data_IF_868554745670
#
_entry.id   IF_868554745670
#
_cell.length_a   1.000
_cell.length_b   1.000
_cell.length_c   1.000
_cell.angle_alpha   90.00
_cell.angle_beta   90.00
_cell.angle_gamma   90.00
#
_symmetry.space_group_name_H-M   'P 1'
#
loop_
_entity.id
_entity.type
_entity.pdbx_description
1 polymer ?
#
# COMPACT_ATOMS: atom_id res chain seq x y z
N UNK A 1 -13.46 17.83 13.83
CA UNK A 1 -12.58 17.81 12.27
C UNK A 1 -11.30 17.12 12.34
N UNK A 2 -10.31 17.42 13.74
CA UNK A 2 -9.09 16.71 13.51
C UNK A 2 -9.15 15.17 13.41
N UNK A 3 -10.23 14.63 14.11
CA UNK A 3 -10.09 13.23 14.17
C UNK A 3 -10.55 12.51 12.67
N UNK A 4 -11.16 13.50 11.69
CA UNK A 4 -11.56 12.87 10.54
C UNK A 4 -10.22 13.32 9.51
N UNK A 5 -9.88 13.87 9.53
CA UNK A 5 -8.44 14.72 9.24
C UNK A 5 -7.54 12.94 8.91
N UNK A 6 -7.52 12.99 10.66
CA UNK A 6 -6.75 11.85 10.58
C UNK A 6 -7.01 10.56 9.81
N UNK A 7 -7.84 9.94 10.22
CA UNK A 7 -8.58 9.26 9.59
C UNK A 7 -8.33 9.15 7.78
N UNK A 8 -8.63 10.46 7.37
CA UNK A 8 -8.20 10.54 5.36
C UNK A 8 -7.12 10.32 5.55
N UNK A 9 -6.10 11.13 6.48
CA UNK A 9 -4.60 10.87 6.14
C UNK A 9 -4.24 9.04 6.42
N UNK A 10 -4.83 8.44 7.63
CA UNK A 10 -4.41 7.12 7.67
C UNK A 10 -4.72 6.40 6.38
N UNK A 11 -5.74 6.72 5.85
CA UNK A 11 -6.43 5.95 4.51
C UNK A 11 -5.62 5.98 3.23
N UNK A 12 -5.47 7.14 3.26
CA UNK A 12 -4.16 7.69 2.54
C UNK A 12 -3.10 7.22 2.47
N UNK A 13 -2.37 6.84 3.88
CA UNK A 13 -0.90 6.51 3.81
C UNK A 13 -1.12 4.74 3.80
N UNK A 14 -2.26 4.30 4.17
CA UNK A 14 -2.50 3.13 3.86
C UNK A 14 -3.07 2.14 2.60
N UNK A 15 -3.51 3.00 1.44
CA UNK A 15 -3.95 2.68 0.16
C UNK A 15 -2.72 2.78 -0.47
N UNK A 16 -1.88 4.19 -0.27
CA UNK A 16 -0.45 4.40 -0.93
C UNK A 16 0.67 3.56 -0.83
N UNK A 17 0.31 3.41 0.43
CA UNK A 17 1.56 2.28 0.40
C UNK A 17 1.68 1.05 0.00
N UNK A 18 0.20 0.22 -0.09
CA UNK A 18 -0.07 -0.56 -0.68
C UNK A 18 0.24 -0.56 -2.16
N UNK A 19 -0.13 0.74 -2.79
CA UNK A 19 0.34 1.25 -4.33
C UNK A 19 1.71 0.92 -4.69
N UNK A 20 2.39 1.37 -3.67
CA UNK A 20 3.99 1.24 -3.77
C UNK A 20 4.70 0.30 -3.03
N UNK A 21 3.97 -0.96 -2.74
CA UNK A 21 4.61 -2.02 -2.39
C UNK A 21 4.72 -3.10 -3.96
N UNK A 22 3.26 -2.59 -4.45
CA UNK A 22 3.32 -3.18 -5.60
C UNK A 22 4.98 -2.90 -6.55
N UNK A 23 5.02 -1.87 -6.72
CA UNK A 23 6.57 -1.64 -8.04
C UNK A 23 7.61 -2.21 -7.29
N UNK A 24 7.75 -2.71 -6.23
CA UNK A 24 8.85 -3.55 -5.75
C UNK A 24 8.33 -5.19 -5.92
N UNK A 25 7.67 -5.18 -5.97
CA UNK A 25 6.94 -7.05 -5.93
C UNK A 25 6.40 -7.33 -7.67
N UNK A 26 6.55 -6.24 -8.49
CA UNK A 26 6.28 -6.48 -9.84
C UNK A 26 7.12 -7.30 -10.42
N UNK A 27 8.76 -7.34 -10.18
CA UNK A 27 9.47 -8.61 -10.87
C UNK A 27 9.10 -9.81 -9.79
N UNK A 28 8.41 -10.53 -10.54
CA UNK A 28 8.18 -11.95 -10.20
C UNK A 28 7.20 -12.34 -8.92
N UNK A 29 5.83 -11.51 -8.83
CA UNK A 29 4.43 -11.70 -7.80
C UNK A 29 3.75 -12.47 -8.56
N UNK A 30 3.07 -13.23 -8.39
CA UNK A 30 1.96 -13.87 -8.87
C UNK A 30 0.49 -13.29 -9.38
N UNK A 31 -0.88 -13.59 -10.13
CA UNK A 31 -1.42 -12.75 -10.97
C UNK A 31 -2.25 -12.56 -9.52
N UNK A 32 -2.39 -13.14 -8.71
CA UNK A 32 -3.41 -13.14 -7.40
C UNK A 32 -2.95 -11.81 -6.71
N UNK A 33 -1.94 -11.55 -6.06
CA UNK A 33 -1.06 -10.34 -5.75
C UNK A 33 -1.35 -8.94 -6.29
N UNK A 34 -0.96 -8.98 -7.71
CA UNK A 34 -1.41 -7.88 -8.58
C UNK A 34 -2.86 -7.71 -8.95
N UNK A 35 -3.78 -8.37 -8.77
CA UNK A 35 -5.15 -8.54 -8.75
C UNK A 35 -5.73 -7.81 -7.73
N UNK A 36 -5.42 -8.10 -6.60
CA UNK A 36 -5.92 -8.16 -5.36
C UNK A 36 -5.25 -6.68 -4.36
N UNK A 37 -4.08 -6.65 -4.27
CA UNK A 37 -3.55 -5.68 -4.01
C UNK A 37 -3.52 -4.50 -4.81
N UNK A 38 -3.31 -4.71 -6.46
CA UNK A 38 -3.38 -3.51 -7.03
C UNK A 38 -4.67 -2.87 -7.28
N UNK A 39 -5.72 -3.14 -7.59
CA UNK A 39 -7.02 -2.86 -8.11
C UNK A 39 -7.51 -2.33 -6.87
N UNK A 40 -7.76 -2.98 -5.60
CA UNK A 40 -8.84 -2.78 -4.39
C UNK A 40 -7.78 -1.60 -3.66
N UNK A 41 -6.70 -1.25 -3.96
CA UNK A 41 -5.82 -0.26 -3.48
C UNK A 41 -6.03 1.28 -4.33
N UNK A 42 -6.00 1.20 -5.37
CA UNK A 42 -6.34 1.75 -6.36
C UNK A 42 -7.37 2.82 -6.03
N UNK A 43 -8.73 1.75 -5.41
CA UNK A 43 -9.82 1.87 -5.64
C UNK A 43 -10.35 2.30 -4.19
N UNK A 44 -9.60 1.87 -3.09
CA UNK A 44 -9.63 2.54 -1.70
C UNK A 44 -8.90 4.18 -1.99
N UNK A 45 -7.73 4.04 -2.37
CA UNK A 45 -7.10 5.53 -2.88
C UNK A 45 -8.03 6.66 -3.57
N UNK A 46 -9.03 6.31 -4.55
CA UNK A 46 -9.78 7.34 -5.09
C UNK A 46 -11.23 7.19 -4.30
N UNK A 47 -11.42 6.20 -3.41
CA UNK A 47 -12.62 6.51 -2.47
C UNK A 47 -12.35 7.47 -1.14
N UNK A 48 -10.86 7.62 -1.05
CA UNK A 48 -10.56 8.22 0.08
C UNK A 48 -10.26 9.86 -0.60
N UNK A 49 -10.04 9.81 -1.86
CA UNK A 49 -9.55 10.91 -2.54
C UNK A 49 -11.10 11.66 -2.34
N UNK A 50 -12.13 10.82 -2.89
CA UNK A 50 -13.32 11.44 -3.15
C UNK A 50 -14.20 11.94 -1.63
N UNK A 51 -13.78 11.53 -0.70
CA UNK A 51 -14.01 11.18 0.73
C UNK A 51 -13.28 13.13 1.49
N UNK A 52 -12.39 13.04 1.17
CA UNK A 52 -11.31 13.98 0.86
C UNK A 52 -12.04 15.67 0.79
N UNK A 53 -12.50 15.40 -0.53
CA UNK A 53 -12.89 16.62 -1.37
C UNK A 53 -14.48 16.70 -0.78
N UNK A 54 -15.03 16.02 -0.72
CA UNK A 54 -16.34 16.40 -0.05
C UNK A 54 -16.35 16.94 2.00
N UNK A 55 -15.43 16.87 2.30
CA UNK A 55 -14.77 16.87 3.66
C UNK A 55 -14.52 18.24 3.94
N UNK A 56 -13.20 18.02 3.53
CA UNK A 56 -12.01 19.46 3.59
C UNK A 56 -12.15 20.67 2.53
N UNK A 57 -11.44 21.62 2.49
CA UNK A 57 -11.40 22.40 1.71
C UNK A 57 -10.13 22.28 0.73
N UNK A 58 -9.71 22.22 -0.54
CA UNK A 58 -9.23 22.40 -1.39
C UNK A 58 -7.96 21.87 -0.81
N UNK A 59 -7.70 22.92 0.07
CA UNK A 59 -5.90 23.54 0.15
C UNK A 59 -5.68 22.31 0.99
N UNK A 60 -6.37 22.04 2.42
CA UNK A 60 -5.94 20.88 3.08
C UNK A 60 -5.95 19.39 2.64
N UNK A 61 -6.78 19.02 1.69
CA UNK A 61 -7.16 17.91 1.19
C UNK A 61 -5.42 17.60 0.37
N UNK A 62 -5.19 18.74 -0.60
CA UNK A 62 -3.94 18.88 -1.46
C UNK A 62 -2.59 18.56 -0.22
N UNK A 63 -2.85 19.49 0.77
CA UNK A 63 -1.85 18.68 1.56
C UNK A 63 -1.63 17.80 1.84
N UNK A 64 -2.44 17.05 2.55
CA UNK A 64 -2.64 15.17 3.21
C UNK A 64 -2.44 14.49 1.97
N UNK A 65 -2.43 14.97 0.67
CA UNK A 65 -2.47 13.86 -0.20
C UNK A 65 -0.68 14.14 -0.39
N UNK A 66 -0.23 15.38 -0.73
CA UNK A 66 1.23 15.39 -0.65
C UNK A 66 2.03 14.73 0.61
N UNK A 67 1.68 14.97 1.39
CA UNK A 67 2.04 14.85 2.69
C UNK A 67 2.33 13.15 2.66
N UNK A 68 1.15 12.49 2.11
CA UNK A 68 1.14 10.89 2.33
C UNK A 68 1.77 10.75 1.11
N UNK A 69 1.90 11.41 0.11
CA UNK A 69 3.17 10.13 -1.28
C UNK A 69 3.88 10.60 -1.07
N UNK A 70 4.68 11.86 -0.27
CA UNK A 70 6.55 11.82 0.37
C UNK A 70 6.45 10.99 1.53
N UNK A 71 5.76 10.75 2.11
CA UNK A 71 6.03 10.18 3.58
C UNK A 71 6.46 8.46 2.49
N UNK A 72 5.72 8.23 2.19
CA UNK A 72 5.55 6.53 2.20
C UNK A 72 6.48 6.39 1.46
N UNK A 73 6.79 7.30 -0.41
CA UNK A 73 8.36 6.80 -0.89
C UNK A 73 9.32 7.31 0.10
N UNK A 74 9.42 8.27 1.08
CA UNK A 74 10.89 8.40 1.94
C UNK A 74 10.79 6.97 2.56
N UNK A 75 9.84 6.07 3.18
CA UNK A 75 9.78 5.45 4.16
C UNK A 75 10.05 3.58 3.68
N UNK A 76 9.31 3.75 1.94
CA UNK A 76 9.63 2.86 0.81
C UNK A 76 11.30 3.12 0.39
N UNK A 77 12.02 3.72 -0.15
CA UNK A 77 13.28 4.67 0.09
C UNK A 77 14.09 3.73 1.12
N UNK A 78 13.85 3.90 1.93
CA UNK A 78 14.79 3.80 3.34
C UNK A 78 14.76 1.77 3.31
N UNK A 79 13.38 1.33 3.12
CA UNK A 79 13.22 0.15 3.50
C UNK A 79 13.72 -0.68 2.80
N UNK A 80 13.93 -0.21 0.92
CA UNK A 80 14.77 -0.58 -0.09
C UNK A 80 16.06 -1.10 0.14
N UNK A 81 16.16 0.79 0.45
CA UNK A 81 18.09 0.12 0.89
C UNK A 81 18.55 -0.49 1.72
N UNK A 82 17.34 -0.72 3.20
CA UNK A 82 17.84 -1.69 4.29
C UNK A 82 17.69 -2.95 3.78
N UNK A 83 16.85 -3.47 3.17
CA UNK A 83 16.76 -4.96 2.38
C UNK A 83 17.90 -5.15 1.37
N UNK A 84 18.51 -4.21 0.30
CA UNK A 84 19.17 -4.61 -0.82
C UNK A 84 20.81 -4.28 0.35
N UNK A 85 20.78 -4.22 1.06
CA UNK A 85 22.05 -3.73 2.22
C UNK A 85 22.35 -5.46 3.09
N UNK A 86 21.11 -5.80 3.49
CA UNK A 86 20.88 -7.28 4.23
C UNK A 86 20.78 -8.53 3.61
N UNK A 87 20.55 -8.46 2.09
CA UNK A 87 19.78 -9.22 1.50
C UNK A 87 20.11 -9.16 -0.33
N UNK A 88 22.04 -9.20 0.18
CA UNK A 88 22.48 -9.31 -1.60
C UNK A 88 21.83 -10.40 -2.35
N UNK A 89 21.00 -11.34 -1.72
CA UNK A 89 20.70 -12.54 -2.36
C UNK A 89 18.99 -12.17 -3.13
N UNK A 90 19.12 -12.21 -4.42
CA UNK A 90 17.82 -12.43 -4.83
C UNK A 90 16.58 -13.15 -4.74
N UNK A 91 17.36 -14.61 -4.50
CA UNK A 91 16.39 -15.64 -4.04
C UNK A 91 15.70 -16.38 -2.72
N UNK A 92 16.17 -15.17 -1.67
CA UNK A 92 15.31 -15.17 -0.92
C UNK A 92 14.23 -14.09 -0.99
N UNK A 93 14.21 -13.06 -1.78
CA UNK A 93 13.51 -12.26 -1.72
C UNK A 93 12.03 -12.90 -2.26
N UNK A 94 12.11 -13.78 -3.45
CA UNK A 94 11.74 -14.53 -4.09
C UNK A 94 10.65 -15.53 -3.23
N UNK A 95 11.45 -16.17 -2.06
CA UNK A 95 10.60 -17.29 -1.34
C UNK A 95 9.87 -16.25 -0.69
N UNK A 96 10.28 -15.11 0.07
CA UNK A 96 9.21 -14.14 1.09
C UNK A 96 8.06 -13.63 0.11
N UNK A 97 7.69 -13.48 -1.01
CA UNK A 97 7.09 -13.23 -2.01
C UNK A 97 5.95 -14.51 -1.68
N UNK A 98 6.37 -15.35 -2.64
CA UNK A 98 5.70 -16.64 -2.51
C UNK A 98 5.07 -17.10 -0.89
N UNK A 99 5.67 -17.01 0.22
CA UNK A 99 5.15 -16.89 1.37
C UNK A 99 3.92 -15.73 1.51
N UNK A 100 4.04 -14.32 1.33
CA UNK A 100 2.80 -13.51 1.46
C UNK A 100 1.77 -13.75 0.40
N UNK A 101 2.04 -14.40 -1.09
CA UNK A 101 1.01 -14.61 -1.77
C UNK A 101 0.14 -15.96 -0.70
N UNK A 102 0.61 -16.69 -0.68
CA UNK A 102 -0.12 -17.95 0.50
C UNK A 102 -0.64 -17.59 1.91
N UNK A 103 -0.59 -16.68 2.31
CA UNK A 103 -1.16 -16.20 3.54
C UNK A 103 -1.61 -15.09 3.09
N UNK A 104 -2.14 -14.78 2.15
CA UNK A 104 -3.02 -13.74 1.42
C UNK A 104 -4.16 -14.76 1.02
N UNK A 105 -3.76 -15.79 0.19
CA UNK A 105 -5.00 -16.92 -0.26
C UNK A 105 -5.76 -17.30 1.06
N UNK A 106 -4.86 -18.04 1.96
CA UNK A 106 -5.51 -18.31 3.11
C UNK A 106 -5.83 -17.21 3.96
N UNK A 107 -5.79 -16.29 4.19
CA UNK A 107 -6.59 -15.11 4.65
C UNK A 107 -8.17 -14.92 4.05
N UNK A 108 -8.06 -14.68 2.67
CA UNK A 108 -9.51 -14.49 1.66
C UNK A 108 -10.10 -15.93 2.00
N UNK A 109 -9.38 -17.02 1.88
CA UNK A 109 -9.82 -18.83 2.51
C UNK A 109 -10.33 -18.50 3.46
N UNK A 110 -9.92 -18.23 4.83
CA UNK A 110 -10.68 -18.31 6.32
C UNK A 110 -12.11 -16.99 6.07
N UNK A 111 -11.20 -15.98 5.29
CA UNK A 111 -12.76 -14.90 5.25
C UNK A 111 -14.20 -15.32 4.91
N UNK A 112 -14.15 -16.37 3.43
CA UNK A 112 -15.00 -16.82 2.62
C UNK A 112 -15.46 -18.26 3.45
N UNK A 113 -14.64 -18.92 4.18
CA UNK A 113 -15.17 -20.23 4.96
C UNK A 113 -15.73 -19.92 6.38
N UNK A 114 -15.24 -18.66 6.94
CA UNK A 114 -15.49 -18.58 8.32
C UNK A 114 -15.95 -17.39 8.91
#
# INVERSE_FOLDING_TARGET
>A
MIIKYIGFIATLLWSYSFIKSQSIFKKGSGFLITLFVSNISWLTFIAACYYGLKTFSFYYFMCGVFFSIILVNLGFSRLTLLINSKFPNKDKLVKVKTLIEYLIILSIAYYLFF
#
